data_IF_354321193397
#
_entry.id   IF_354321193397
#
_cell.length_a   1.000
_cell.length_b   1.000
_cell.length_c   1.000
_cell.angle_alpha   90.00
_cell.angle_beta   90.00
_cell.angle_gamma   90.00
#
_symmetry.space_group_name_H-M   'P 1'
#
loop_
_entity.id
_entity.type
_entity.pdbx_description
1 polymer ?
#
# COMPACT_ATOMS: atom_id res chain seq x y z
N UNK A 1 -1.41 46.92 23.63
CA UNK A 1 -0.35 45.81 23.51
C UNK A 1 -1.43 44.67 22.87
N UNK A 2 -1.74 45.00 21.22
CA UNK A 2 -2.46 43.87 20.71
C UNK A 2 -1.74 43.09 19.33
N UNK A 3 -0.85 43.42 19.01
CA UNK A 3 -0.51 43.36 17.24
C UNK A 3 0.39 41.97 17.28
N UNK A 4 0.41 40.89 18.71
CA UNK A 4 1.57 40.02 18.21
C UNK A 4 0.71 38.42 18.10
N UNK A 5 -0.53 38.72 18.34
CA UNK A 5 -1.55 37.36 17.79
C UNK A 5 -2.36 37.07 16.21
N UNK A 6 -2.14 38.34 15.24
CA UNK A 6 -2.89 38.38 13.90
C UNK A 6 -1.59 37.74 13.10
N UNK A 7 -0.54 37.78 13.42
CA UNK A 7 0.85 37.25 12.64
C UNK A 7 0.59 35.96 12.71
N UNK A 8 0.64 35.20 13.62
CA UNK A 8 0.42 33.45 13.70
C UNK A 8 -1.02 32.86 12.92
N UNK A 9 -1.75 33.77 12.68
CA UNK A 9 -2.81 33.66 12.03
C UNK A 9 -2.82 33.11 10.97
N UNK A 10 -2.02 34.24 10.32
CA UNK A 10 -1.89 34.53 8.89
C UNK A 10 -0.46 33.63 8.24
N UNK A 11 -0.20 32.86 9.15
CA UNK A 11 1.02 32.08 9.23
C UNK A 11 0.80 30.39 8.91
N UNK A 12 -0.56 30.07 9.70
CA UNK A 12 -1.05 28.97 9.24
C UNK A 12 -2.18 28.96 8.06
N UNK A 13 -2.95 29.54 7.65
CA UNK A 13 -3.88 30.14 6.68
C UNK A 13 -2.72 29.37 5.07
N UNK A 14 -1.32 30.44 5.30
CA UNK A 14 -0.21 30.11 4.16
C UNK A 14 0.15 28.53 4.11
N UNK A 15 -0.01 27.71 5.25
CA UNK A 15 0.86 26.36 5.32
C UNK A 15 -0.62 25.09 4.63
N UNK A 16 -2.05 25.71 4.73
CA UNK A 16 -3.09 24.58 4.32
C UNK A 16 -2.83 24.75 2.94
N UNK A 17 -2.63 22.85 2.29
CA UNK A 17 -2.81 22.76 1.41
C UNK A 17 -4.46 22.63 1.09
N UNK A 18 -4.70 23.00 -0.47
CA UNK A 18 -6.14 23.03 -0.99
C UNK A 18 -6.85 21.28 -0.75
N UNK A 19 -7.67 21.07 -0.05
CA UNK A 19 -8.82 20.39 0.39
C UNK A 19 -8.32 19.56 -1.33
N UNK A 20 -8.47 19.70 -2.11
CA UNK A 20 -8.64 19.26 -3.60
C UNK A 20 -7.23 18.69 -3.77
N UNK A 21 -6.25 19.26 -3.39
CA UNK A 21 -4.63 18.80 -3.75
C UNK A 21 -4.07 17.25 -2.44
N UNK A 22 -4.75 17.98 -1.34
CA UNK A 22 -4.75 16.35 -0.26
C UNK A 22 -5.84 15.63 -0.89
N UNK A 23 -7.19 15.66 -0.98
CA UNK A 23 -7.49 14.31 -1.81
C UNK A 23 -7.15 14.05 -3.13
N UNK A 24 -6.42 14.53 -3.97
CA UNK A 24 -5.89 14.15 -5.42
C UNK A 24 -4.66 12.98 -4.65
N UNK A 25 -4.03 13.80 -3.88
CA UNK A 25 -2.55 13.25 -3.25
C UNK A 25 -3.04 11.83 -2.72
N UNK A 26 -4.30 11.92 -1.96
CA UNK A 26 -4.24 10.56 -1.38
C UNK A 26 -4.77 9.32 -1.99
N UNK A 27 -5.84 9.79 -2.98
CA UNK A 27 -6.03 9.21 -4.02
C UNK A 27 -5.12 8.43 -5.06
N UNK A 28 -4.25 9.16 -5.40
CA UNK A 28 -2.70 8.57 -5.95
C UNK A 28 -2.16 7.32 -5.16
N UNK A 29 -1.71 8.19 -4.08
CA UNK A 29 -1.05 7.26 -2.78
C UNK A 29 -1.96 5.84 -2.72
N UNK A 30 -3.25 6.05 -2.02
CA UNK A 30 -4.00 4.81 -2.06
C UNK A 30 -3.69 3.70 -3.26
N UNK A 31 -3.92 4.60 -4.82
CA UNK A 31 -3.89 3.64 -5.98
C UNK A 31 -2.52 2.45 -6.07
N UNK A 32 -1.26 3.60 -5.97
CA UNK A 32 0.33 3.14 -5.54
C UNK A 32 0.26 1.94 -4.58
N UNK A 33 -0.11 2.05 -3.19
CA UNK A 33 -0.33 1.08 -2.30
C UNK A 33 -0.98 -0.43 -2.69
N UNK A 34 -1.97 -0.33 -3.35
CA UNK A 34 -3.25 -1.13 -3.76
C UNK A 34 -3.04 -1.88 -4.83
N UNK A 35 -2.13 -1.36 -5.71
CA UNK A 35 -0.94 -1.68 -6.64
C UNK A 35 -0.34 -2.92 -6.44
N UNK A 36 0.47 -2.26 -5.28
CA UNK A 36 1.82 -2.93 -5.23
C UNK A 36 0.98 -4.05 -4.17
N UNK A 37 0.40 -3.79 -3.25
CA UNK A 37 -0.46 -5.44 -2.37
C UNK A 37 -0.70 -6.36 -4.00
N UNK A 38 -1.75 -6.26 -4.74
CA UNK A 38 -1.77 -7.19 -5.29
C UNK A 38 -0.72 -7.47 -6.45
N UNK A 39 0.28 -6.64 -7.33
CA UNK A 39 1.32 -7.09 -6.99
C UNK A 39 2.10 -8.15 -6.34
N UNK A 40 2.31 -8.01 -4.75
CA UNK A 40 2.94 -8.52 -4.10
C UNK A 40 2.19 -9.95 -3.65
N UNK A 41 0.81 -9.94 -3.58
CA UNK A 41 -0.58 -11.65 -4.36
C UNK A 41 -0.13 -11.80 -5.28
N UNK A 42 0.10 -11.40 -6.43
CA UNK A 42 0.07 -12.16 -7.39
C UNK A 42 1.40 -13.07 -7.75
N UNK A 43 2.37 -11.88 -7.30
CA UNK A 43 4.10 -12.53 -7.79
C UNK A 43 4.05 -13.88 -7.01
N UNK A 44 3.44 -14.15 -5.63
CA UNK A 44 3.55 -15.12 -4.87
C UNK A 44 3.15 -16.47 -5.62
N UNK A 45 2.35 -16.55 -6.61
CA UNK A 45 1.83 -17.31 -7.93
C UNK A 45 2.32 -17.04 -9.44
N UNK A 46 3.52 -16.86 -9.39
CA UNK A 46 4.07 -16.01 -10.58
C UNK A 46 3.63 -15.39 -11.51
N UNK A 47 2.29 -15.06 -11.22
CA UNK A 47 1.54 -14.15 -11.91
C UNK A 47 2.06 -12.91 -12.53
N UNK A 48 2.30 -12.86 -14.27
CA UNK A 48 2.79 -11.63 -14.16
C UNK A 48 2.32 -10.42 -14.26
N UNK A 49 2.90 -8.80 -13.48
CA UNK A 49 2.65 -7.82 -13.51
C UNK A 49 1.22 -7.39 -14.04
N UNK A 50 1.67 -7.03 -15.27
CA UNK A 50 0.72 -7.13 -16.76
C UNK A 50 -1.08 -6.93 -16.53
N UNK A 51 -1.11 -8.48 -15.37
CA UNK A 51 -2.26 -9.29 -15.25
C UNK A 51 -2.90 -8.70 -14.12
N UNK A 52 -2.79 -7.26 -13.50
CA UNK A 52 -3.11 -6.53 -12.31
C UNK A 52 -4.03 -5.84 -13.05
N UNK A 53 -5.54 -6.09 -12.78
CA UNK A 53 -6.31 -5.31 -12.95
C UNK A 53 -6.65 -4.61 -11.26
N UNK A 54 -6.70 -3.38 -11.15
CA UNK A 54 -7.37 -3.24 -9.88
C UNK A 54 -8.80 -2.77 -10.16
N UNK A 55 -9.43 -3.58 -9.67
CA UNK A 55 -10.69 -2.75 -9.94
C UNK A 55 -11.31 -1.53 -9.16
N UNK A 56 -12.35 -0.87 -9.57
CA UNK A 56 -12.48 0.04 -8.53
C UNK A 56 -13.43 -0.22 -7.43
N UNK A 57 -14.42 -1.67 -7.17
CA UNK A 57 -14.44 -1.66 -5.81
C UNK A 57 -13.34 -2.48 -4.62
N UNK A 58 -12.37 -2.94 -5.39
CA UNK A 58 -11.01 -3.14 -4.18
C UNK A 58 -10.49 -2.10 -3.79
N UNK A 59 -10.76 -0.95 -4.69
CA UNK A 59 -10.34 0.55 -4.19
C UNK A 59 -11.32 1.33 -3.57
N UNK A 60 -12.47 1.21 -3.53
CA UNK A 60 -13.61 1.76 -2.65
C UNK A 60 -13.79 0.86 -1.61
N UNK A 61 -13.82 -0.44 -1.37
CA UNK A 61 -13.95 -1.25 0.05
C UNK A 61 -12.71 -1.78 -0.06
N UNK A 62 -11.23 -1.00 0.89
CA UNK A 62 -10.69 -1.33 1.61
C UNK A 62 -10.34 -2.31 2.51
N UNK A 63 -9.42 -3.67 1.71
CA UNK A 63 -9.72 -4.47 2.50
C UNK A 63 -8.57 -4.66 4.11
N UNK A 64 -9.09 -5.09 5.27
CA UNK A 64 -8.29 -5.24 6.37
C UNK A 64 -6.71 -5.16 6.06
N UNK A 65 -6.13 -5.88 4.94
CA UNK A 65 -4.63 -5.44 4.54
C UNK A 65 -4.49 -4.19 4.06
N UNK A 66 -5.12 -3.63 3.47
CA UNK A 66 -5.03 -2.24 3.07
C UNK A 66 -5.18 -1.21 4.00
N UNK A 67 -6.24 -0.77 4.76
CA UNK A 67 -6.37 -0.12 5.94
C UNK A 67 -5.32 0.01 7.06
N UNK A 68 -4.77 -1.58 6.83
CA UNK A 68 -3.57 -1.61 8.57
C UNK A 68 -2.33 -1.08 7.48
N UNK A 69 -2.08 -0.91 6.73
CA UNK A 69 -0.94 -0.42 5.67
C UNK A 69 -1.14 1.36 5.45
N UNK A 70 -2.79 1.92 5.47
CA UNK A 70 -2.94 3.16 5.76
C UNK A 70 -2.50 3.49 7.09
N UNK A 71 -3.01 2.97 8.27
CA UNK A 71 -2.33 3.23 9.65
C UNK A 71 -1.20 2.97 9.57
N UNK A 72 -0.12 2.03 9.74
CA UNK A 72 0.65 2.10 9.93
C UNK A 72 1.86 3.50 8.94
N UNK A 73 1.43 4.06 7.46
CA UNK A 73 2.08 4.60 6.96
C UNK A 73 1.28 6.06 7.69
N UNK A 74 -0.06 6.29 8.30
CA UNK A 74 -0.47 7.53 8.62
C UNK A 74 0.76 7.59 10.55
N UNK A 75 1.04 6.29 10.80
CA UNK A 75 1.70 6.81 12.13
C UNK A 75 3.01 6.73 12.30
N UNK A 76 4.02 6.28 11.01
CA UNK A 76 4.90 6.51 10.50
C UNK A 76 5.10 7.93 10.09
N UNK A 77 4.32 8.49 9.35
CA UNK A 77 4.15 10.13 8.72
C UNK A 77 4.18 10.89 10.47
N UNK A 78 3.07 10.84 11.16
CA UNK A 78 3.34 11.52 12.77
C UNK A 78 4.86 11.67 13.15
N UNK A 79 5.24 10.09 13.63
CA UNK A 79 6.69 9.82 13.94
C UNK A 79 7.57 11.00 13.19
N UNK A 80 8.05 10.77 12.18
CA UNK A 80 8.66 11.31 11.17
C UNK A 80 8.78 12.90 11.29
N UNK A 81 7.38 13.62 11.05
CA UNK A 81 6.84 15.10 11.22
C UNK A 81 7.87 14.76 13.14
N UNK A 82 7.34 14.54 13.78
CA UNK A 82 7.50 14.23 15.54
C UNK A 82 9.05 14.76 15.53
N UNK A 83 10.23 13.41 15.02
CA UNK A 83 11.20 13.47 14.87
C UNK A 83 12.07 14.72 14.32
N UNK A 84 11.96 14.86 13.43
CA UNK A 84 12.53 15.98 12.52
C UNK A 84 11.94 17.45 13.09
N UNK A 85 10.89 17.87 13.40
CA UNK A 85 10.68 18.89 14.31
C UNK A 85 11.22 18.56 15.56
N UNK A 86 11.68 17.81 16.75
CA UNK A 86 12.67 17.35 17.47
C UNK A 86 14.11 18.20 16.91
N UNK A 87 14.61 17.28 16.29
CA UNK A 87 15.55 17.29 15.74
C UNK A 87 15.99 19.45 15.12
N UNK A 88 15.10 19.55 14.50
CA UNK A 88 15.05 21.25 14.22
C UNK A 88 15.38 21.65 15.21
N UNK A 89 14.52 21.76 16.55
CA UNK A 89 14.59 22.63 17.91
C UNK A 89 15.73 21.89 18.01
N UNK A 90 16.12 20.71 18.67
CA UNK A 90 17.64 20.55 19.24
C UNK A 90 18.83 21.39 18.02
N UNK A 91 18.67 21.42 16.91
CA UNK A 91 20.30 21.99 16.42
C UNK A 91 20.00 23.15 16.81
N UNK A 92 18.54 24.32 16.52
CA UNK A 92 18.86 25.64 16.40
C UNK A 92 18.87 25.84 17.87
N UNK A 93 18.80 25.42 19.08
CA UNK A 93 18.41 25.56 20.41
C UNK A 93 20.43 25.60 20.97
N UNK A 94 20.88 23.91 20.39
CA UNK A 94 22.37 23.94 20.77
C UNK A 94 23.55 24.26 19.54
N UNK A 95 23.36 24.35 18.54
CA UNK A 95 24.13 24.12 17.50
C UNK A 95 24.04 25.83 16.55
N UNK A 96 23.32 25.99 16.38
CA UNK A 96 22.89 27.36 15.63
C UNK A 96 23.03 28.69 16.48
N UNK A 97 22.11 28.65 17.88
CA UNK A 97 22.57 29.74 19.01
C UNK A 97 23.26 29.77 19.75
N UNK A 98 24.62 29.09 19.83
CA UNK A 98 25.86 28.57 19.72
C UNK A 98 26.85 29.35 19.17
N UNK A 99 26.78 29.42 17.97
CA UNK A 99 27.80 29.04 16.79
C UNK A 99 27.67 30.73 15.62
N UNK A 100 26.10 31.25 15.89
CA UNK A 100 25.22 32.62 14.97
C UNK A 100 24.90 32.96 16.50
N UNK A 101 24.90 34.66 16.35
CA UNK A 101 24.14 35.32 17.15
C UNK A 101 22.58 35.54 16.47
N UNK A 102 22.34 35.17 15.73
CA UNK A 102 21.15 35.40 14.96
C UNK A 102 20.80 33.65 14.61
N UNK A 103 19.34 33.71 14.55
CA UNK A 103 18.83 32.14 14.47
C UNK A 103 18.97 32.01 12.91
N UNK A 104 19.14 30.90 12.53
CA UNK A 104 19.41 30.87 10.89
C UNK A 104 17.94 30.88 10.20
N UNK A 105 16.89 30.49 11.00
CA UNK A 105 15.42 30.27 10.13
C UNK A 105 14.73 31.82 11.30
N UNK A 106 14.58 32.70 10.05
CA UNK A 106 13.13 33.90 10.80
C UNK A 106 11.98 33.23 11.32
N UNK A 107 11.18 33.61 11.35
CA UNK A 107 9.94 32.73 11.87
C UNK A 107 8.88 32.90 10.61
N UNK A 108 9.32 33.77 9.81
CA UNK A 108 8.55 34.29 8.52
C UNK A 108 8.79 33.25 7.55
N UNK A 109 10.59 32.38 7.50
CA UNK A 109 10.57 30.95 6.40
C UNK A 109 10.13 29.98 7.12
N UNK A 110 9.38 29.85 8.25
CA UNK A 110 9.03 28.78 9.14
C UNK A 110 8.14 27.98 8.19
N UNK A 111 6.83 28.96 7.72
CA UNK A 111 6.00 27.73 7.01
C UNK A 111 6.49 27.18 5.85
N UNK A 112 7.41 27.86 4.57
CA UNK A 112 8.10 27.42 3.86
C UNK A 112 8.80 25.85 3.73
N UNK A 113 9.76 26.17 4.76
CA UNK A 113 10.82 24.95 5.29
C UNK A 113 9.86 23.73 5.55
N UNK A 114 8.51 23.62 6.80
CA UNK A 114 7.19 23.07 6.78
C UNK A 114 7.28 22.56 5.93
N UNK A 115 6.49 23.72 4.73
CA UNK A 115 5.80 22.65 3.51
C UNK A 115 6.90 21.75 2.67
N UNK A 116 8.26 22.18 2.43
CA UNK A 116 9.19 21.72 2.31
C UNK A 116 9.59 20.33 2.75
N UNK A 117 9.49 20.04 4.43
CA UNK A 117 9.91 19.14 4.83
C UNK A 117 8.44 17.69 4.62
N UNK A 118 7.51 18.94 4.90
CA UNK A 118 6.07 18.17 5.03
C UNK A 118 6.07 17.06 3.62
N UNK A 119 6.67 17.73 2.65
CA UNK A 119 6.27 17.19 0.63
C UNK A 119 8.09 16.15 1.06
N UNK A 120 8.92 16.28 1.53
CA UNK A 120 9.94 14.90 1.75
C UNK A 120 9.68 13.87 2.61
N UNK A 121 9.19 14.13 3.52
CA UNK A 121 8.53 12.96 4.66
C UNK A 121 7.05 12.46 3.95
N UNK A 122 6.40 13.19 3.08
CA UNK A 122 5.67 12.27 2.13
C UNK A 122 6.21 11.45 1.28
N UNK A 123 7.13 12.18 0.48
CA UNK A 123 8.21 11.18 -0.61
C UNK A 123 8.38 9.84 0.07
N UNK A 124 8.89 10.25 1.11
CA UNK A 124 9.51 9.22 2.07
C UNK A 124 8.57 7.88 1.95
N UNK A 125 7.40 8.79 2.51
CA UNK A 125 6.25 7.62 3.32
C UNK A 125 5.73 7.14 2.14
N UNK A 126 5.87 7.30 1.05
CA UNK A 126 5.40 6.62 -0.35
C UNK A 126 6.26 5.48 -1.12
N UNK A 127 7.44 5.65 -0.83
CA UNK A 127 8.56 5.26 -0.92
C UNK A 127 8.56 3.97 -0.08
N UNK A 128 8.89 3.80 1.43
CA UNK A 128 8.31 2.98 2.46
C UNK A 128 7.03 2.42 2.45
N UNK A 129 5.96 2.83 1.96
CA UNK A 129 4.91 2.08 1.74
C UNK A 129 4.53 1.15 0.56
N UNK A 130 5.90 1.69 -0.55
CA UNK A 130 5.61 0.98 -1.71
C UNK A 130 6.21 -0.66 -1.68
N UNK A 131 7.42 -0.71 -0.99
CA UNK A 131 7.88 -2.31 -0.52
C UNK A 131 6.73 -2.49 0.41
N UNK A 132 6.66 -2.27 1.80
CA UNK A 132 5.72 -2.61 2.52
C UNK A 132 4.33 -3.16 1.84
N UNK A 133 3.75 -3.04 1.55
CA UNK A 133 2.67 -2.98 0.74
C UNK A 133 2.72 -4.20 -0.35
N UNK A 134 4.03 -4.66 -0.93
CA UNK A 134 4.22 -5.66 -2.12
C UNK A 134 4.42 -6.79 -0.80
N UNK A 135 5.29 -6.70 -0.40
CA UNK A 135 5.49 -8.10 0.81
C UNK A 135 4.35 -8.69 1.83
N UNK A 136 3.45 -7.20 1.90
CA UNK A 136 2.40 -7.47 2.88
C UNK A 136 1.06 -8.53 2.21
N UNK A 137 1.42 -8.10 0.39
CA UNK A 137 0.68 -8.87 -0.96
C UNK A 137 0.94 -10.29 -0.45
N UNK A 138 2.32 -10.58 -0.64
CA UNK A 138 2.82 -12.06 -0.88
C UNK A 138 2.41 -12.54 0.44
N UNK A 139 2.58 -11.87 2.01
CA UNK A 139 2.44 -12.72 3.19
C UNK A 139 1.19 -13.27 3.24
N UNK A 140 0.13 -12.05 2.85
CA UNK A 140 -1.16 -12.80 2.61
C UNK A 140 -1.54 -13.71 2.20
N UNK A 141 -0.91 -14.50 0.89
CA UNK A 141 -1.09 -15.51 0.52
C UNK A 141 -0.22 -16.97 1.43
N UNK A 142 0.23 -16.34 2.59
CA UNK A 142 1.20 -17.54 2.91
C UNK A 142 0.27 -18.09 4.47
N UNK A 143 -0.76 -17.14 4.55
CA UNK A 143 -1.76 -17.33 5.82
C UNK A 143 -3.17 -17.94 4.81
N UNK A 144 -3.51 -17.69 3.21
CA UNK A 144 -5.02 -18.24 2.77
C UNK A 144 -4.81 -19.54 2.86
N UNK A 145 -6.02 -19.69 3.20
CA UNK A 145 -6.65 -21.26 3.20
C UNK A 145 -7.66 -21.61 2.30
N UNK A 146 -8.49 -20.89 2.22
CA UNK A 146 -9.75 -20.27 1.27
C UNK A 146 -9.41 -20.16 -0.27
N UNK A 147 -9.87 -20.96 -0.89
CA UNK A 147 -9.68 -20.70 -2.61
C UNK A 147 -11.18 -21.47 -2.86
N UNK A 148 -11.63 -20.65 -3.87
CA UNK A 148 -12.56 -21.15 -5.14
C UNK A 148 -11.45 -21.86 -5.70
N UNK A 149 -12.26 -23.37 -6.15
CA UNK A 149 -11.40 -24.27 -7.32
C UNK A 149 -12.67 -24.70 -8.11
N UNK A 150 -11.63 -25.08 -9.38
CA UNK A 150 -12.18 -26.01 -10.05
C UNK A 150 -11.72 -26.76 -10.92
N UNK A 151 -12.19 -28.04 -11.14
CA UNK A 151 -11.81 -29.31 -11.54
C UNK A 151 -12.19 -29.84 -12.85
N UNK A 152 -11.42 -29.51 -13.34
CA UNK A 152 -10.98 -30.19 -14.71
C UNK A 152 -10.19 -31.51 -15.33
N UNK A 153 -10.96 -32.47 -14.98
CA UNK A 153 -10.62 -34.26 -15.18
C UNK A 153 -9.46 -34.26 -13.70
N UNK A 154 -8.55 -34.53 -13.93
CA UNK A 154 -7.65 -34.74 -12.95
C UNK A 154 -7.04 -33.97 -12.39
N UNK A 155 -6.79 -32.63 -13.02
CA UNK A 155 -6.62 -31.28 -12.17
C UNK A 155 -7.69 -30.53 -11.86
N UNK A 156 -7.07 -30.37 -10.52
CA UNK A 156 -7.37 -29.13 -9.78
C UNK A 156 -7.05 -27.56 -9.49
N UNK A 157 -8.30 -26.67 -10.14
CA UNK A 157 -7.45 -25.41 -10.49
C UNK A 157 -7.85 -24.54 -9.05
N UNK A 158 -7.07 -23.92 -8.58
CA UNK A 158 -7.46 -23.05 -7.57
C UNK A 158 -7.65 -21.42 -8.53
N UNK A 159 -9.02 -20.68 -8.33
CA UNK A 159 -9.15 -19.37 -9.10
C UNK A 159 -8.06 -17.89 -7.96
N UNK A 160 -7.22 -17.39 -8.71
CA UNK A 160 -6.69 -16.68 -8.27
C UNK A 160 -7.15 -14.83 -8.22
N UNK A 161 -7.55 -15.06 -9.49
CA UNK A 161 -8.18 -13.52 -9.49
C UNK A 161 -8.80 -13.71 -11.06
N UNK A 162 -9.61 -12.63 -11.50
CA UNK A 162 -10.23 -12.16 -12.49
C UNK A 162 -9.42 -11.37 -13.52
N UNK A 163 -9.39 -11.59 -15.12
CA UNK A 163 -8.60 -10.48 -15.74
C UNK A 163 -9.22 -10.07 -17.06
N UNK A 164 -9.68 -9.27 -17.82
CA UNK A 164 -10.47 -9.39 -19.10
C UNK A 164 -11.99 -10.40 -19.18
N UNK A 165 -12.28 -10.42 -18.03
CA UNK A 165 -13.67 -11.22 -17.61
C UNK A 165 -13.42 -12.71 -17.64
N UNK A 166 -12.24 -13.33 -17.61
CA UNK A 166 -11.63 -14.78 -17.50
C UNK A 166 -11.09 -14.40 -16.11
N UNK A 167 -11.31 -16.06 -15.91
CA UNK A 167 -10.25 -16.59 -14.71
C UNK A 167 -8.69 -16.28 -14.65
N UNK A 168 -7.69 -16.05 -14.07
CA UNK A 168 -6.27 -16.70 -13.97
C UNK A 168 -6.20 -17.33 -12.75
N UNK A 169 -5.82 -18.84 -13.05
CA UNK A 169 -5.94 -20.14 -12.42
C UNK A 169 -4.43 -20.39 -12.52
N UNK A 170 -4.48 -21.66 -11.05
CA UNK A 170 -2.73 -22.22 -10.97
C UNK A 170 -3.50 -23.83 -10.70
N UNK A 171 -2.97 -24.70 -11.09
CA UNK A 171 -2.93 -26.10 -11.12
C UNK A 171 -2.39 -26.40 -9.35
N UNK A 172 -3.09 -27.11 -8.60
CA UNK A 172 -3.29 -27.39 -7.25
C UNK A 172 -3.30 -28.59 -6.68
N UNK A 173 -2.88 -28.78 -5.66
CA UNK A 173 -2.73 -30.02 -4.88
C UNK A 173 -3.24 -30.28 -3.63
N UNK A 174 -4.64 -30.66 -3.87
CA UNK A 174 -5.49 -30.14 -2.33
C UNK A 174 -4.94 -31.20 -1.85
N UNK A 175 -4.44 -32.13 -1.56
CA UNK A 175 -3.95 -33.23 -0.64
C UNK A 175 -2.81 -33.07 -0.14
N UNK A 176 -1.64 -32.44 -0.90
CA UNK A 176 -0.20 -32.12 -0.36
C UNK A 176 -0.06 -30.76 -0.03
N UNK A 177 -1.62 -29.63 -0.46
CA UNK A 177 -1.09 -28.32 0.09
C UNK A 177 -0.19 -27.49 -1.17
N UNK A 178 -0.16 -27.98 -2.06
CA UNK A 178 0.66 -27.21 -3.50
C UNK A 178 0.17 -26.63 -4.35
N UNK A 179 0.85 -25.92 -4.73
CA UNK A 179 0.67 -25.19 -6.63
C UNK A 179 1.74 -25.62 -7.48
N UNK A 180 1.31 -25.48 -8.79
CA UNK A 180 2.80 -25.34 -9.54
C UNK A 180 2.58 -23.51 -9.94
N UNK A 181 3.92 -23.50 -10.30
CA UNK A 181 4.04 -21.75 -10.99
C UNK A 181 3.54 -22.01 -12.34
N UNK A 182 2.42 -22.38 -12.77
CA UNK A 182 2.08 -22.10 -14.09
C UNK A 182 0.73 -21.85 -14.11
N UNK A 183 0.58 -20.04 -14.29
CA UNK A 183 -0.77 -19.72 -14.35
C UNK A 183 -1.66 -20.08 -15.71
N UNK A 184 -3.60 -20.45 -15.99
CA UNK A 184 -3.51 -20.44 -16.89
C UNK A 184 -4.94 -19.48 -16.85
N UNK A 185 -5.32 -18.90 -18.50
CA UNK A 185 -6.60 -18.40 -18.28
C UNK A 185 -7.64 -19.52 -18.86
N UNK A 186 -8.67 -19.56 -17.41
CA UNK A 186 -10.03 -20.10 -17.83
C UNK A 186 -10.73 -18.84 -18.16
N UNK A 187 -11.56 -19.54 -19.51
CA UNK A 187 -12.70 -18.41 -20.06
C UNK A 187 -14.51 -19.20 -19.16
N UNK A 188 -14.89 -18.10 -18.49
CA UNK A 188 -16.08 -18.69 -18.00
C UNK A 188 -16.87 -19.33 -19.00
N UNK A 189 -17.11 -18.43 -20.32
CA UNK A 189 -17.89 -19.49 -21.03
C UNK A 189 -17.81 -20.98 -21.37
N UNK A 190 -16.79 -21.17 -21.78
CA UNK A 190 -15.90 -22.47 -21.71
C UNK A 190 -15.76 -23.37 -20.81
N UNK A 191 -16.84 -23.38 -19.86
CA UNK A 191 -17.06 -24.20 -18.49
C UNK A 191 -18.37 -24.36 -18.12
N UNK A 192 -18.93 -24.60 -19.17
CA UNK A 192 -20.64 -25.47 -19.37
C UNK A 192 -20.88 -25.62 -18.83
N UNK A 193 -19.88 -26.96 -17.90
CA UNK A 193 -20.52 -27.81 -16.95
C UNK A 193 -19.35 -28.23 -15.69
N UNK A 194 -18.62 -26.93 -15.54
CA UNK A 194 -17.44 -26.57 -14.30
C UNK A 194 -18.45 -26.59 -12.71
N UNK A 195 -18.16 -27.42 -11.91
CA UNK A 195 -18.71 -27.02 -10.71
C UNK A 195 -17.52 -26.27 -9.94
N UNK A 196 -17.90 -24.85 -9.95
CA UNK A 196 -17.30 -23.97 -8.56
C UNK A 196 -17.44 -24.77 -7.39
N UNK A 197 -16.15 -24.82 -6.86
CA UNK A 197 -16.31 -25.03 -5.18
C UNK A 197 -15.30 -23.91 -4.39
N UNK A 198 -15.86 -23.76 -3.61
CA UNK A 198 -15.05 -22.67 -2.17
C UNK A 198 -14.41 -23.81 -1.41
N UNK A 199 -13.61 -24.14 -1.03
CA UNK A 199 -12.79 -25.44 -0.71
C UNK A 199 -11.81 -24.42 0.67
N UNK A 200 -11.37 -24.88 1.73
CA UNK A 200 -10.79 -24.46 3.19
C UNK A 200 -9.99 -25.74 3.29
N UNK A 201 -8.75 -25.23 2.75
CA UNK A 201 -7.43 -25.77 3.12
C UNK A 201 -7.12 -25.92 4.54
N UNK A 202 -6.43 -26.75 5.44
CA UNK A 202 -6.23 -26.96 6.83
C UNK A 202 -4.63 -26.23 6.49
N UNK A 203 -3.76 -26.30 5.42
CA UNK A 203 -2.61 -25.27 5.48
C UNK A 203 -2.81 -24.63 4.17
N UNK A 204 -1.94 -23.71 4.29
CA UNK A 204 -2.10 -22.84 3.14
C UNK A 204 -0.82 -23.38 1.76
N UNK A 205 -1.49 -22.49 0.67
CA UNK A 205 -0.44 -23.64 -0.49
C UNK A 205 1.13 -23.08 -0.24
N UNK A 206 1.40 -24.03 -0.94
CA UNK A 206 3.16 -24.10 -1.16
C UNK A 206 3.67 -24.23 -2.79
N UNK A 207 4.75 -23.59 -3.08
CA UNK A 207 5.19 -23.72 -4.03
C UNK A 207 5.69 -25.32 -3.87
N UNK A 208 4.96 -26.35 -5.23
CA UNK A 208 5.74 -27.82 -5.62
C UNK A 208 7.33 -27.57 -5.90
N UNK A 209 8.72 -27.76 -4.96
CA UNK A 209 9.76 -27.43 -5.94
C UNK A 209 10.21 -28.69 -6.46
N UNK A 210 10.30 -28.26 -7.57
CA UNK A 210 10.76 -29.53 -8.64
C UNK A 210 12.16 -30.39 -8.47
#
# INVERSE_FOLDING_TARGET
MEEGTNDYKISFKNIAINTTTVIALFTIFFYVVAYRYEAGYKSYFHIPDKLIELNILTLIRPNIPITTILVLVATAFIIYIGIVFLLFVLIDKFIIKKIFSKRLIESKDLPTILKFMSLIIFLGVILSSYNTAYNFGKDSVLNMKEYWVYEAGDITYAIIDTYNGGFISIPININEFTFKAEYKFIDPESLSNGVFKNVKLQEALREKIQ
#
